data_IF_320675236022
#
_entry.id   IF_320675236022
#
_cell.length_a   1.000
_cell.length_b   1.000
_cell.length_c   1.000
_cell.angle_alpha   90.00
_cell.angle_beta   90.00
_cell.angle_gamma   90.00
#
_symmetry.space_group_name_H-M   'P 1'
#
loop_
_entity.id
_entity.type
_entity.pdbx_description
1 polymer ?
#
# COMPACT_ATOMS: atom_id res chain seq x y z
N UNK A 1 2.93 -9.38 9.98
CA UNK A 1 2.17 -8.39 10.00
C UNK A 1 1.96 -8.56 8.27
N UNK A 2 0.53 -8.60 7.56
CA UNK A 2 0.20 -8.23 6.06
C UNK A 2 0.40 -7.46 5.58
N UNK A 3 0.82 -7.54 4.01
CA UNK A 3 0.99 -6.43 3.53
C UNK A 3 -0.26 -5.62 2.75
N UNK A 4 -0.42 -3.93 2.93
CA UNK A 4 -1.95 -3.78 2.61
C UNK A 4 -1.72 -3.55 0.73
N UNK A 5 -3.13 -3.60 0.25
CA UNK A 5 -3.11 -3.48 -1.37
C UNK A 5 -3.75 -2.45 -1.61
N UNK A 6 -3.51 -1.67 -2.29
CA UNK A 6 -4.32 -0.85 -2.45
C UNK A 6 -4.94 -0.76 -3.95
N UNK A 7 -6.14 -0.38 -4.57
CA UNK A 7 -6.88 -0.97 -5.73
C UNK A 7 -7.41 0.33 -5.65
N UNK A 8 -7.13 1.06 -7.60
CA UNK A 8 -7.45 2.45 -7.26
C UNK A 8 -8.15 1.78 -9.09
N UNK A 9 -9.68 1.87 -9.43
CA UNK A 9 -10.44 1.33 -10.36
C UNK A 9 -11.73 2.71 -10.71
N UNK A 10 -11.95 3.23 -11.10
CA UNK A 10 -12.96 4.24 -11.82
C UNK A 10 -12.56 5.63 -10.91
N UNK A 11 -11.62 6.32 -10.53
CA UNK A 11 -11.47 7.32 -9.25
C UNK A 11 -11.89 6.32 -8.23
N UNK A 12 -12.48 5.48 -7.46
CA UNK A 12 -12.52 4.67 -6.57
C UNK A 12 -11.33 4.25 -5.65
N UNK A 13 -10.61 4.24 -4.81
CA UNK A 13 -9.76 3.86 -4.01
C UNK A 13 -10.07 2.92 -2.55
N UNK A 14 -9.83 1.66 -2.81
CA UNK A 14 -9.61 0.63 -2.04
C UNK A 14 -8.68 0.22 -1.26
N UNK A 15 -8.34 -0.08 0.14
CA UNK A 15 -6.86 -0.31 0.85
C UNK A 15 -7.94 -1.76 1.38
N UNK A 16 -6.90 -2.71 0.87
CA UNK A 16 -6.85 -4.29 1.16
C UNK A 16 -6.00 -5.14 2.22
N UNK A 17 -6.07 -5.64 3.36
CA UNK A 17 -5.14 -6.55 4.40
C UNK A 17 -4.77 -7.39 3.56
N UNK A 18 -5.10 -7.83 2.49
CA UNK A 18 -4.16 -9.36 1.74
C UNK A 18 -4.43 -8.97 0.45
N UNK A 19 -3.73 -10.01 -0.33
CA UNK A 19 -3.86 -10.02 -1.83
C UNK A 19 -5.25 -10.95 -2.29
N UNK A 20 -6.10 -11.65 -1.68
CA UNK A 20 -7.16 -12.54 -1.46
C UNK A 20 -8.48 -11.21 -1.74
N UNK A 21 -8.72 -10.64 -0.91
CA UNK A 21 -9.34 -9.78 -0.93
C UNK A 21 -9.64 -8.77 -1.62
N UNK A 22 -8.51 -8.26 -2.39
CA UNK A 22 -8.05 -7.59 -3.74
C UNK A 22 -8.40 -8.26 -4.82
N UNK A 23 -8.29 -9.27 -4.87
CA UNK A 23 -8.65 -10.58 -5.77
C UNK A 23 -9.99 -10.53 -5.77
N UNK A 24 -10.87 -10.88 -4.42
CA UNK A 24 -12.17 -11.08 -4.74
C UNK A 24 -12.89 -9.74 -4.83
N UNK A 25 -12.68 -8.70 -4.68
CA UNK A 25 -13.22 -6.96 -4.83
C UNK A 25 -12.73 -7.37 -6.41
N UNK A 26 -11.88 -7.51 -7.09
CA UNK A 26 -10.84 -7.69 -8.70
C UNK A 26 -11.82 -8.57 -9.51
N UNK A 27 -13.22 -10.28 -8.71
CA UNK A 27 -13.38 -11.24 -9.60
C UNK A 27 -12.44 -11.40 -9.83
N UNK A 28 -11.09 -11.71 -9.11
CA UNK A 28 -9.84 -12.42 -10.02
C UNK A 28 -9.44 -13.34 -9.12
N UNK A 29 -8.68 -14.09 -9.55
CA UNK A 29 -7.37 -15.15 -8.70
C UNK A 29 -6.48 -14.63 -8.00
N UNK A 30 -5.90 -14.56 -6.55
CA UNK A 30 -5.14 -14.26 -5.76
C UNK A 30 -3.50 -14.58 -6.82
N UNK A 31 -3.37 -15.24 -7.65
CA UNK A 31 -2.00 -15.30 -8.41
C UNK A 31 -2.22 -14.28 -9.51
N UNK A 32 -3.43 -13.80 -10.62
CA UNK A 32 -3.62 -13.04 -11.19
C UNK A 32 -3.14 -11.68 -10.76
N UNK A 33 -3.65 -11.04 -9.06
CA UNK A 33 -2.98 -10.12 -8.57
C UNK A 33 -1.66 -9.86 -8.65
N UNK A 34 -1.24 -11.12 -7.61
CA UNK A 34 0.52 -11.31 -7.36
C UNK A 34 1.20 -11.34 -8.76
N UNK A 35 0.69 -11.84 -10.01
CA UNK A 35 1.18 -11.72 -11.03
C UNK A 35 1.50 -10.18 -11.70
N UNK A 36 0.25 -9.20 -11.52
CA UNK A 36 -0.15 -7.86 -11.83
C UNK A 36 0.76 -6.89 -10.93
N UNK A 37 1.09 -7.57 -9.87
CA UNK A 37 1.69 -6.95 -8.59
C UNK A 37 3.32 -6.62 -9.32
N UNK A 38 3.53 -8.01 -9.88
CA UNK A 38 5.09 -7.96 -10.12
C UNK A 38 5.28 -7.28 -11.39
N UNK A 39 4.22 -7.38 -12.89
CA UNK A 39 4.82 -6.97 -13.97
C UNK A 39 4.03 -5.84 -14.68
N UNK A 40 3.32 -5.09 -13.80
CA UNK A 40 2.36 -3.54 -14.65
C UNK A 40 1.68 -2.97 -13.39
N UNK A 41 1.73 -3.20 -12.18
CA UNK A 41 0.98 -2.82 -11.24
C UNK A 41 -0.60 -2.66 -11.31
N UNK A 42 -0.96 -3.49 -12.68
CA UNK A 42 -2.33 -3.01 -13.28
C UNK A 42 -3.23 -4.64 -13.15
N UNK A 43 -4.37 -4.49 -13.21
CA UNK A 43 -5.20 -5.64 -12.75
C UNK A 43 -6.58 -5.12 -13.09
N UNK A 44 -7.26 -5.52 -14.43
CA UNK A 44 -8.47 -5.50 -14.55
C UNK A 44 -8.67 -4.18 -14.94
N UNK A 45 -8.22 -3.18 -15.08
CA UNK A 45 -8.45 -1.72 -15.24
C UNK A 45 -8.12 -1.23 -13.98
N UNK A 46 -7.15 -1.87 -13.04
CA UNK A 46 -7.53 -1.18 -11.67
C UNK A 46 -5.89 -1.02 -11.20
N UNK A 47 -5.40 0.00 -10.76
CA UNK A 47 -4.24 0.21 -10.41
C UNK A 47 -3.60 -0.51 -9.09
N UNK A 48 -2.91 -0.83 -8.91
CA UNK A 48 -2.55 -1.94 -7.52
C UNK A 48 -0.86 -1.19 -6.98
N UNK A 49 -0.87 -1.07 -5.65
CA UNK A 49 -0.02 -0.82 -5.07
C UNK A 49 0.55 -1.45 -3.62
N UNK A 50 1.24 -2.01 -3.32
CA UNK A 50 1.33 -2.27 -2.26
C UNK A 50 1.81 -0.80 -0.92
N UNK A 51 1.32 -1.18 -0.08
CA UNK A 51 1.85 -0.64 0.92
C UNK A 51 2.24 -1.21 2.16
N UNK A 52 3.76 -0.61 2.08
CA UNK A 52 4.50 -1.48 3.07
C UNK A 52 4.41 -0.73 4.17
N UNK A 53 4.17 -1.26 5.68
CA UNK A 53 4.36 -0.73 6.72
C UNK A 53 5.39 -1.55 8.05
N UNK A 54 6.58 -1.28 7.76
CA UNK A 54 8.14 -1.11 8.16
C UNK A 54 8.81 -1.33 7.82
N UNK A 55 9.93 -0.87 7.13
CA UNK A 55 11.54 -0.82 6.95
C UNK A 55 11.34 -2.09 8.00
N UNK A 56 11.64 -3.21 7.69
CA UNK A 56 12.64 -4.02 8.83
C UNK A 56 14.23 -3.97 9.09
N UNK A 57 14.70 -2.96 8.50
CA UNK A 57 16.08 -2.65 8.38
C UNK A 57 16.60 -1.96 9.17
N UNK A 58 15.59 -0.58 10.26
CA UNK A 58 16.75 0.06 11.06
C UNK A 58 15.53 0.37 12.31
N UNK A 59 16.43 0.09 13.20
CA UNK A 59 15.09 -0.82 14.44
C UNK A 59 14.65 0.88 15.06
N UNK A 60 14.06 2.46 14.76
CA UNK A 60 14.36 3.26 15.40
C UNK A 60 13.36 4.26 14.95
N UNK A 61 13.45 4.39 13.89
CA UNK A 61 12.93 5.29 12.90
C UNK A 61 11.71 5.35 12.09
N UNK A 62 10.53 5.53 12.57
CA UNK A 62 9.59 5.28 11.63
C UNK A 62 9.09 5.94 10.31
N UNK A 63 9.06 5.08 9.59
CA UNK A 63 9.35 5.93 8.05
C UNK A 63 8.34 5.20 6.87
N UNK A 64 7.80 6.37 6.68
CA UNK A 64 6.78 6.26 5.25
C UNK A 64 7.55 5.65 3.81
N UNK A 65 7.59 4.51 3.58
CA UNK A 65 8.12 3.99 2.21
C UNK A 65 6.55 3.66 1.46
N UNK A 66 6.44 4.35 -0.25
CA UNK A 66 5.46 4.41 -0.98
C UNK A 66 6.44 3.63 -2.03
N UNK A 67 5.89 2.81 -2.78
CA UNK A 67 6.69 2.23 -3.68
C UNK A 67 7.80 1.63 -3.72
N UNK A 68 8.90 1.67 -2.69
CA UNK A 68 9.83 1.10 -2.48
C UNK A 68 10.67 2.63 -2.58
N UNK A 69 10.11 3.86 -2.34
CA UNK A 69 11.28 5.09 -2.25
C UNK A 69 10.70 5.62 -0.88
N UNK A 70 11.47 5.54 -0.17
CA UNK A 70 11.60 6.43 1.46
C UNK A 70 11.22 8.12 1.04
N UNK A 71 9.63 8.21 1.70
CA UNK A 71 8.60 9.67 1.66
C UNK A 71 9.28 10.05 2.57
N UNK A 72 9.59 9.89 3.67
CA UNK A 72 9.97 10.72 4.86
C UNK A 72 9.98 10.16 6.23
N UNK A 73 10.08 10.67 7.71
CA UNK A 73 9.71 10.01 8.69
C UNK A 73 8.49 10.87 9.65
N UNK A 74 8.09 10.08 10.37
CA UNK A 74 6.97 10.35 11.30
C UNK A 74 6.96 10.51 12.82
N UNK A 75 6.45 11.26 13.28
CA UNK A 75 6.21 10.64 15.06
C UNK A 75 5.37 9.43 15.40
N UNK A 76 4.05 10.19 14.64
CA UNK A 76 2.69 9.17 14.77
C UNK A 76 2.15 8.69 13.71
N UNK A 77 1.18 8.01 13.65
CA UNK A 77 0.25 7.38 12.38
C UNK A 77 -0.75 6.97 12.95
N UNK A 78 -1.73 8.10 11.95
CA UNK A 78 -3.77 7.25 12.36
C UNK A 78 -4.36 7.08 11.19
N UNK A 79 -4.98 5.98 10.78
CA UNK A 79 -5.58 5.73 9.90
C UNK A 79 -7.15 5.71 10.05
N UNK A 80 -7.59 6.67 9.20
CA UNK A 80 -9.71 6.83 9.73
C UNK A 80 -10.67 6.53 8.12
N UNK A 81 -10.84 5.88 7.21
CA UNK A 81 -11.42 5.89 6.04
C UNK A 81 -10.71 5.84 4.95
N UNK A 82 -9.83 5.08 4.98
CA UNK A 82 -8.63 4.94 3.91
C UNK A 82 -7.69 5.64 3.97
N UNK A 83 -7.50 6.53 4.66
CA UNK A 83 -6.37 8.01 4.87
C UNK A 83 -5.83 7.73 5.64
N UNK A 84 -4.18 8.28 5.73
CA UNK A 84 -3.63 7.92 6.79
C UNK A 84 -2.89 9.29 7.08
N UNK A 85 -2.69 9.44 8.24
CA UNK A 85 -2.18 10.85 8.65
C UNK A 85 -0.98 10.72 9.72
N UNK A 86 -0.24 11.27 9.34
CA UNK A 86 1.21 10.85 9.82
C UNK A 86 1.26 12.60 10.97
N UNK A 87 1.56 12.40 12.05
CA UNK A 87 1.93 13.45 13.10
C UNK A 87 3.58 13.73 13.09
N UNK A 88 4.25 14.91 13.11
CA UNK A 88 5.72 15.10 12.94
C UNK A 88 6.46 14.47 12.17
N UNK A 89 5.84 14.64 10.87
CA UNK A 89 6.37 14.29 9.62
C UNK A 89 7.39 15.23 8.85
N UNK A 90 8.39 14.59 9.10
CA UNK A 90 9.62 15.27 8.01
C UNK A 90 9.99 14.60 6.70
N UNK A 91 9.89 15.24 5.24
CA UNK A 91 9.96 14.87 4.31
C UNK A 91 11.43 14.67 3.68
N UNK A 92 11.64 13.45 2.76
CA UNK A 92 12.97 13.33 2.46
C UNK A 92 12.97 13.43 0.74
N UNK A 93 13.43 14.72 0.77
CA UNK A 93 13.67 15.19 -0.50
C UNK A 93 14.56 14.81 -1.75
#
# INVERSE_FOLDING_TARGET
MSNQIKVVKNAEVKVFDNQQQAADFLGVTKQAVSKAMRKGHECQGARLSVLYYKCAYTDKSKCLIIDGKLIGSYDKIQRKNGNVFLTGFVAND
#
